data_IF_179159497071
#
_entry.id   IF_179159497071
#
_cell.length_a   1.000
_cell.length_b   1.000
_cell.length_c   1.000
_cell.angle_alpha   90.00
_cell.angle_beta   90.00
_cell.angle_gamma   90.00
#
_symmetry.space_group_name_H-M   'P 1'
#
loop_
_entity.id
_entity.type
_entity.pdbx_description
1 polymer ?
#
# COMPACT_ATOMS: atom_id res chain seq x y z
N UNK A 1 -6.55 16.46 16.15
CA UNK A 1 -7.42 15.82 15.46
C UNK A 1 -7.32 14.13 15.82
N UNK A 2 -8.01 13.56 15.59
CA UNK A 2 -8.47 12.14 15.98
C UNK A 2 -7.68 10.98 14.22
N UNK A 3 -6.28 10.63 14.88
CA UNK A 3 -5.91 9.90 13.92
C UNK A 3 -6.70 8.86 13.55
N UNK A 4 -6.84 8.26 12.00
CA UNK A 4 -7.93 7.27 12.07
C UNK A 4 -6.57 5.81 11.80
N UNK A 5 -7.18 5.09 12.92
CA UNK A 5 -6.78 3.66 12.90
C UNK A 5 -6.30 3.11 11.79
N UNK A 6 -5.12 2.29 11.12
CA UNK A 6 -4.82 1.48 9.99
C UNK A 6 -5.57 0.09 10.05
N UNK A 7 -5.94 -0.37 8.96
CA UNK A 7 -6.01 -1.53 8.83
C UNK A 7 -5.68 -2.04 7.43
N UNK A 8 -4.81 -3.03 7.55
CA UNK A 8 -4.54 -3.52 6.06
C UNK A 8 -5.77 -4.96 5.98
N UNK A 9 -5.59 -4.55 4.45
CA UNK A 9 -6.39 -6.40 3.54
C UNK A 9 -5.47 -7.36 3.74
N UNK A 10 -6.03 -8.29 3.58
CA UNK A 10 -5.19 -9.65 3.33
C UNK A 10 -4.18 -9.41 2.59
N UNK A 11 -4.94 -9.31 0.98
CA UNK A 11 -3.69 -8.93 -0.08
C UNK A 11 -2.75 -8.28 0.20
N UNK A 12 -2.90 -7.09 0.99
CA UNK A 12 -1.90 -5.94 1.42
C UNK A 12 -0.63 -6.65 2.15
N UNK A 13 -1.29 -7.29 3.25
CA UNK A 13 -0.31 -8.25 4.09
C UNK A 13 0.27 -9.39 3.42
N UNK A 14 -0.11 -10.03 2.17
CA UNK A 14 0.47 -11.22 1.63
C UNK A 14 1.33 -10.41 0.50
N UNK A 15 1.05 -9.31 0.35
CA UNK A 15 1.73 -8.89 -0.90
C UNK A 15 3.04 -8.33 -0.42
N UNK A 16 3.46 -7.47 1.00
CA UNK A 16 4.45 -6.95 1.28
C UNK A 16 5.07 -8.33 2.44
N UNK A 17 4.34 -9.13 2.23
CA UNK A 17 5.53 -10.42 2.92
C UNK A 17 6.08 -11.36 1.37
N UNK A 18 5.19 -11.13 0.34
CA UNK A 18 5.80 -11.84 -0.93
C UNK A 18 7.17 -10.51 -1.21
N UNK A 19 6.93 -9.70 -0.93
CA UNK A 19 7.97 -8.44 -1.51
C UNK A 19 9.40 -8.99 -0.16
N UNK A 20 8.85 -9.24 0.88
CA UNK A 20 10.22 -9.35 2.32
C UNK A 20 11.04 -10.59 1.64
N UNK A 21 10.20 -11.78 0.91
CA UNK A 21 10.27 -13.38 0.52
C UNK A 21 11.48 -12.74 -0.32
N UNK A 22 11.16 -12.11 -1.77
CA UNK A 22 11.73 -12.05 -2.32
C UNK A 22 13.16 -11.39 -2.17
N UNK A 23 13.05 -10.29 -1.81
CA UNK A 23 14.27 -9.52 -1.35
C UNK A 23 15.15 -10.34 -0.32
N UNK A 24 14.84 -11.32 0.58
CA UNK A 24 15.56 -11.95 1.26
C UNK A 24 16.69 -12.81 0.53
N UNK A 25 15.89 -13.29 -0.56
CA UNK A 25 16.30 -14.12 -1.19
C UNK A 25 18.17 -13.74 -1.80
N UNK A 26 18.33 -12.22 -1.64
CA UNK A 26 19.76 -11.85 -1.60
C UNK A 26 20.09 -11.04 -0.52
N UNK A 27 19.32 -10.51 0.44
CA UNK A 27 20.01 -9.78 1.57
C UNK A 27 18.32 -9.76 2.66
N UNK A 28 18.67 -10.61 3.65
CA UNK A 28 17.57 -10.03 4.42
C UNK A 28 17.77 -8.96 5.41
N UNK A 29 18.75 -8.29 5.41
CA UNK A 29 18.89 -6.86 5.65
C UNK A 29 17.98 -6.23 5.09
N UNK A 30 18.09 -6.25 3.75
CA UNK A 30 17.84 -5.43 2.91
C UNK A 30 16.16 -5.60 3.22
N UNK A 31 15.82 -7.16 3.11
CA UNK A 31 14.10 -7.33 3.20
C UNK A 31 13.91 -6.87 4.70
N UNK A 32 14.57 -6.49 5.44
CA UNK A 32 13.83 -6.13 7.07
C UNK A 32 13.76 -4.48 6.61
N UNK A 33 14.69 -3.70 6.17
CA UNK A 33 15.04 -2.35 5.91
C UNK A 33 13.65 -2.32 5.07
N UNK A 34 13.43 -2.90 3.97
CA UNK A 34 12.30 -2.39 2.74
C UNK A 34 10.70 -2.62 3.72
N UNK A 35 10.41 -3.91 4.37
CA UNK A 35 9.55 -3.83 5.05
C UNK A 35 9.03 -2.69 6.04
N UNK A 36 10.10 -2.93 6.76
CA UNK A 36 9.97 -1.49 7.98
C UNK A 36 9.64 -0.29 7.50
N UNK A 37 10.20 0.25 6.44
CA UNK A 37 10.11 1.51 5.97
C UNK A 37 8.51 1.58 5.34
N UNK A 38 8.19 0.41 4.38
CA UNK A 38 7.10 0.38 4.16
C UNK A 38 5.58 0.51 4.77
N UNK A 39 6.01 -0.40 6.27
CA UNK A 39 5.07 -0.02 7.70
C UNK A 39 5.32 1.15 8.06
N UNK A 40 6.26 1.85 7.97
CA UNK A 40 6.18 3.29 8.60
C UNK A 40 5.55 4.30 7.79
N UNK A 41 5.71 4.31 6.72
CA UNK A 41 5.27 5.18 5.32
C UNK A 41 3.72 4.54 5.79
N UNK A 42 3.18 3.90 5.53
CA UNK A 42 1.98 3.41 5.69
C UNK A 42 1.07 4.05 7.06
N UNK A 43 2.03 3.86 7.71
CA UNK A 43 1.15 4.35 9.72
C UNK A 43 1.32 5.79 9.44
N UNK A 44 1.98 6.57 8.65
CA UNK A 44 1.81 8.13 8.58
C UNK A 44 0.93 8.40 7.73
N UNK A 45 -0.16 7.66 7.06
CA UNK A 45 -0.81 7.84 6.52
C UNK A 45 -1.79 8.77 7.23
N UNK A 46 -1.97 7.91 8.24
CA UNK A 46 -3.26 8.37 9.36
C UNK A 46 -3.00 10.06 9.78
N UNK A 47 -1.98 10.77 9.74
CA UNK A 47 -1.67 12.06 10.14
C UNK A 47 -2.25 13.00 9.03
N UNK A 48 -2.17 12.72 7.64
CA UNK A 48 -2.97 13.68 7.03
C UNK A 48 -3.29 12.51 5.44
N UNK A 49 -4.58 11.69 5.61
CA UNK A 49 -5.40 10.70 4.82
C UNK A 49 -5.42 11.51 3.51
N UNK A 50 -5.41 12.87 3.25
CA UNK A 50 -5.77 13.61 2.24
C UNK A 50 -4.47 13.74 1.47
N UNK A 51 -3.54 13.47 2.16
CA UNK A 51 -2.75 14.07 1.81
C UNK A 51 -1.75 13.71 0.41
N UNK A 52 -2.12 12.46 -0.22
CA UNK A 52 -1.80 11.87 -1.74
C UNK A 52 -2.90 11.94 -2.75
N UNK A 53 -2.59 12.08 -3.93
CA UNK A 53 -3.41 11.42 -5.10
C UNK A 53 -4.48 10.66 -4.84
N UNK A 54 -5.52 10.64 -5.33
CA UNK A 54 -6.45 9.83 -5.80
C UNK A 54 -5.65 8.68 -6.96
N UNK A 55 -6.00 7.11 -6.63
CA UNK A 55 -4.92 6.24 -7.28
C UNK A 55 -5.63 6.16 -8.94
N UNK A 56 -5.43 6.94 -10.03
CA UNK A 56 -6.08 6.90 -11.26
C UNK A 56 -6.33 5.84 -11.85
N UNK A 57 -6.03 4.59 -11.96
CA UNK A 57 -5.71 3.73 -12.08
C UNK A 57 -7.56 2.86 -11.70
N UNK A 58 -7.85 3.28 -10.47
CA UNK A 58 -8.97 2.85 -9.30
C UNK A 58 -9.62 4.26 -9.61
N UNK A 59 -10.08 5.17 -10.29
CA UNK A 59 -10.52 6.13 -10.14
C UNK A 59 -11.99 5.63 -10.09
N UNK A 60 -12.03 4.70 -11.09
CA UNK A 60 -13.88 4.35 -11.69
C UNK A 60 -14.33 3.78 -10.48
N UNK A 61 -13.63 2.87 -9.21
CA UNK A 61 -13.77 2.93 -8.43
C UNK A 61 -15.16 3.17 -7.26
N UNK A 62 -15.84 2.94 -6.99
CA UNK A 62 -16.90 3.24 -5.99
C UNK A 62 -16.33 4.32 -4.40
N UNK A 63 -15.04 2.99 -4.15
CA UNK A 63 -14.34 3.60 -3.62
C UNK A 63 -13.28 4.02 -3.50
N UNK A 64 -12.84 5.91 -2.94
CA UNK A 64 -11.88 6.51 -3.36
C UNK A 64 -10.60 6.13 -2.94
N UNK A 65 -9.51 5.53 -3.83
CA UNK A 65 -8.55 5.06 -4.09
C UNK A 65 -7.53 6.00 -3.71
N UNK A 66 -6.02 6.05 -3.27
CA UNK A 66 -5.49 6.66 -3.40
C UNK A 66 -3.52 6.26 -3.06
N UNK A 67 -2.91 6.64 -3.30
CA UNK A 67 -1.57 5.98 -3.40
C UNK A 67 -0.26 7.10 -3.19
N UNK A 68 0.43 6.09 -2.40
CA UNK A 68 1.86 6.76 -2.29
C UNK A 68 2.87 5.75 -2.46
N UNK A 69 3.79 6.94 -3.13
CA UNK A 69 5.06 5.69 -3.92
C UNK A 69 6.51 5.72 -2.64
N UNK A 70 7.24 4.93 -2.45
CA UNK A 70 8.57 5.19 -1.79
C UNK A 70 9.40 3.64 -2.56
N UNK A 71 10.54 4.86 -3.15
CA UNK A 71 11.22 3.54 -4.10
C UNK A 71 10.94 3.17 -4.91
N UNK A 72 10.69 1.87 -5.28
CA UNK A 72 10.17 1.22 -6.68
C UNK A 72 8.63 0.40 -6.25
N UNK A 73 8.01 0.65 -4.39
CA UNK A 73 6.52 0.41 -4.26
C UNK A 73 5.84 1.43 -4.24
N UNK A 74 4.29 0.75 -4.06
CA UNK A 74 3.56 1.74 -4.21
C UNK A 74 2.55 1.38 -3.27
N UNK A 75 2.17 1.74 -2.26
CA UNK A 75 1.28 1.68 -1.28
C UNK A 75 -0.57 2.09 -1.77
N UNK A 76 -1.43 1.31 -2.22
CA UNK A 76 -2.69 2.09 -2.33
C UNK A 76 -3.65 1.90 -1.20
N UNK A 77 -4.33 2.62 -0.83
CA UNK A 77 -5.12 2.86 0.66
C UNK A 77 -6.41 3.67 -0.02
N UNK A 78 -7.09 3.38 0.83
CA UNK A 78 -8.72 3.93 1.18
C UNK A 78 -9.36 4.69 2.58
N UNK A 79 -9.93 5.69 2.74
CA UNK A 79 -9.95 6.30 3.64
C UNK A 79 -11.37 6.29 3.49
N UNK A 80 -11.68 5.83 5.41
CA UNK A 80 -13.36 6.24 5.31
C UNK A 80 -13.23 6.65 6.67
N UNK A 81 -14.77 6.65 6.82
CA UNK A 81 -14.88 8.00 7.93
C UNK A 81 -13.98 7.41 9.65
N UNK A 82 -13.91 6.01 9.27
CA UNK A 82 -13.80 5.52 10.80
C UNK A 82 -12.26 5.19 10.46
N UNK A 83 -11.64 4.72 9.48
CA UNK A 83 -10.23 4.03 9.62
C UNK A 83 -9.37 4.40 8.29
N UNK A 84 -8.54 3.88 8.23
CA UNK A 84 -7.50 4.06 6.75
C UNK A 84 -7.06 2.79 6.69
N UNK A 85 -7.73 2.09 5.29
CA UNK A 85 -7.51 0.62 5.12
C UNK A 85 -6.11 0.85 4.08
N UNK A 86 -5.67 -0.19 4.08
CA UNK A 86 -4.06 -0.49 3.33
C UNK A 86 -4.46 -1.43 2.39
N UNK A 87 -4.91 -1.20 0.97
CA UNK A 87 -5.43 -2.29 0.09
C UNK A 87 -4.61 -2.61 -0.26
N UNK A 88 -3.28 -2.78 -1.01
CA UNK A 88 -2.08 -3.49 -1.74
C UNK A 88 -1.13 -2.55 -1.52
N UNK A 89 -0.30 -3.37 -1.49
CA UNK A 89 1.03 -2.65 -1.50
C UNK A 89 1.71 -3.81 -2.92
N UNK A 90 2.78 -2.77 -4.17
CA UNK A 90 3.15 -3.52 -5.13
C UNK A 90 4.37 -3.03 -5.50
N UNK A 91 5.73 -3.83 -6.27
CA UNK A 91 6.53 -3.11 -7.25
C UNK A 91 5.83 -2.17 -8.57
N UNK A 92 6.26 -0.63 -8.40
CA UNK A 92 6.05 -0.05 -9.57
C UNK A 92 6.38 -0.80 -10.91
N UNK A 93 6.83 -1.78 -10.89
CA UNK A 93 7.21 -2.96 -12.14
C UNK A 93 5.83 -3.11 -13.08
N UNK A 94 5.01 -3.91 -11.72
CA UNK A 94 4.26 -4.57 -12.15
C UNK A 94 2.72 -4.02 -13.18
N UNK A 95 2.10 -4.28 -13.90
CA UNK A 95 1.33 -3.53 -14.77
C UNK A 95 0.17 -2.90 -14.37
N UNK A 96 -0.35 -1.97 -14.40
CA UNK A 96 -1.36 -1.43 -13.52
C UNK A 96 -2.76 -2.12 -13.87
N UNK A 97 -3.18 -3.05 -15.05
CA UNK A 97 -3.97 -3.92 -15.08
C UNK A 97 -3.91 -5.14 -14.63
N UNK A 98 -2.75 -5.34 -13.82
CA UNK A 98 -2.84 -6.35 -12.50
C UNK A 98 -3.82 -6.12 -11.33
N UNK A 99 -3.47 -4.79 -10.96
CA UNK A 99 -4.69 -4.27 -9.84
C UNK A 99 -5.88 -4.57 -9.83
N UNK A 100 -6.50 -4.25 -11.38
CA UNK A 100 -7.98 -4.54 -11.37
C UNK A 100 -8.16 -5.89 -12.09
N UNK A 101 -7.57 -6.68 -12.56
CA UNK A 101 -7.61 -7.86 -12.75
C UNK A 101 -7.69 -8.78 -11.42
N UNK A 102 -6.77 -8.59 -10.30
CA UNK A 102 -7.28 -9.17 -9.07
C UNK A 102 -8.59 -9.14 -8.52
N UNK A 103 -8.98 -8.20 -8.55
CA UNK A 103 -10.49 -7.84 -8.52
C UNK A 103 -11.68 -9.19 -8.67
N UNK A 104 -11.43 -9.68 -9.66
CA UNK A 104 -12.30 -10.65 -10.41
C UNK A 104 -11.97 -12.07 -9.35
#
# INVERSE_FOLDING_TARGET
>A
MKKLPIRWDNKAKENLDAIYDYIAEDSINAARKVKKELIKLAHSLSDYPDKYSIEEYLIDEPENYRSVSKWHYKIIYEVTDEYLIIADVFHTSQHPSKIGSQKD
#
